data_IF_630499451859
#
_entry.id   IF_630499451859
#
_cell.length_a   1.000
_cell.length_b   1.000
_cell.length_c   1.000
_cell.angle_alpha   90.00
_cell.angle_beta   90.00
_cell.angle_gamma   90.00
#
_symmetry.space_group_name_H-M   'P 1'
#
loop_
_entity.id
_entity.type
_entity.pdbx_description
1 polymer ?
#
# COMPACT_ATOMS: atom_id res chain seq x y z
N UNK A 1 4.23 19.76 1.28
CA UNK A 1 3.25 19.25 -0.40
C UNK A 1 3.39 18.07 -0.44
N UNK A 2 2.25 17.45 -0.76
CA UNK A 2 1.83 15.87 -0.12
C UNK A 2 2.46 15.00 -1.57
N UNK A 3 3.48 14.31 -0.70
CA UNK A 3 3.89 13.15 -1.93
C UNK A 3 2.77 12.42 -1.62
N UNK A 4 3.23 11.35 -2.89
CA UNK A 4 2.14 10.04 -3.15
C UNK A 4 1.97 9.15 -1.47
N UNK A 5 2.87 9.11 -1.02
CA UNK A 5 2.66 8.47 -0.08
C UNK A 5 1.94 9.14 1.14
N UNK A 6 1.71 10.81 1.59
CA UNK A 6 0.76 11.22 2.14
C UNK A 6 -0.90 10.46 1.86
N UNK A 7 -1.04 10.81 0.20
CA UNK A 7 -2.32 10.46 0.11
C UNK A 7 -2.76 9.05 -0.04
N UNK A 8 -2.08 8.13 -0.44
CA UNK A 8 -1.77 6.58 0.09
C UNK A 8 -2.13 6.27 1.60
N UNK A 9 -1.50 7.05 2.40
CA UNK A 9 -2.24 6.72 3.72
C UNK A 9 -3.53 7.00 3.97
N UNK A 10 -3.71 8.53 3.61
CA UNK A 10 -5.42 9.51 4.15
C UNK A 10 -5.85 8.78 3.47
N UNK A 11 -5.88 7.79 2.68
CA UNK A 11 -7.05 6.81 1.86
C UNK A 11 -7.26 5.41 2.78
N UNK A 12 -5.92 4.94 3.08
CA UNK A 12 -5.96 4.12 4.07
C UNK A 12 -6.89 4.46 5.33
N UNK A 13 -6.12 5.59 6.09
CA UNK A 13 -7.12 5.72 7.37
C UNK A 13 -8.62 6.08 7.27
N UNK A 14 -9.04 6.67 5.78
CA UNK A 14 -10.05 7.20 5.99
C UNK A 14 -11.31 6.08 5.73
N UNK A 15 -10.52 5.07 4.81
CA UNK A 15 -11.16 3.55 4.32
C UNK A 15 -11.77 2.85 6.23
N UNK A 16 -10.23 2.74 6.56
CA UNK A 16 -10.37 2.35 7.97
C UNK A 16 -11.64 2.92 8.97
N UNK A 17 -11.70 4.26 9.04
CA UNK A 17 -12.52 5.17 9.53
C UNK A 17 -13.73 4.88 9.64
N UNK A 18 -14.22 4.22 8.10
CA UNK A 18 -15.19 4.04 7.03
C UNK A 18 -15.80 2.97 7.74
N UNK A 19 -15.01 2.10 8.21
CA UNK A 19 -15.00 0.24 8.81
C UNK A 19 -14.71 -0.20 7.92
N UNK A 20 -13.73 -0.40 6.88
CA UNK A 20 -13.58 -1.25 5.84
C UNK A 20 -11.82 -2.10 6.94
N UNK A 21 -12.20 -3.38 6.95
CA UNK A 21 -11.26 -4.49 7.58
C UNK A 21 -9.98 -4.11 7.03
N UNK A 22 -8.94 -3.59 7.90
CA UNK A 22 -7.61 -3.75 8.09
C UNK A 22 -6.86 -4.71 7.31
N UNK A 23 -7.55 -5.94 7.53
CA UNK A 23 -6.56 -6.96 6.80
C UNK A 23 -6.79 -7.23 4.90
N UNK A 24 -7.91 -6.38 4.60
CA UNK A 24 -8.07 -6.08 3.51
C UNK A 24 -7.80 -5.20 2.49
N UNK A 25 -6.63 -4.19 3.75
CA UNK A 25 -6.20 -3.28 3.12
C UNK A 25 -4.47 -3.21 3.03
N UNK A 26 -4.01 -2.99 2.08
CA UNK A 26 -2.58 -2.98 2.25
C UNK A 26 -1.69 -1.50 1.60
N UNK A 27 -0.92 -0.82 2.12
CA UNK A 27 -0.13 0.25 2.21
C UNK A 27 1.25 -0.51 1.12
N UNK A 28 0.72 -0.48 -0.77
CA UNK A 28 1.96 -0.98 -1.52
C UNK A 28 2.90 -0.44 -1.99
N UNK A 29 4.60 -0.50 -1.47
CA UNK A 29 4.85 0.36 -2.58
C UNK A 29 5.99 -0.02 -3.57
N UNK A 30 5.51 0.50 -4.78
CA UNK A 30 5.90 0.32 -6.13
C UNK A 30 6.91 0.81 -7.04
N UNK A 31 7.38 0.70 -7.88
CA UNK A 31 8.13 1.35 -9.27
C UNK A 31 7.45 1.49 -9.70
N UNK A 32 6.63 2.97 -10.34
CA UNK A 32 6.33 3.59 -11.29
C UNK A 32 7.14 3.38 -12.95
N UNK A 33 6.64 2.28 -13.61
CA UNK A 33 7.99 2.60 -14.93
C UNK A 33 7.84 3.42 -15.46
N UNK A 34 6.70 3.57 -15.95
CA UNK A 34 6.64 4.77 -16.82
C UNK A 34 7.24 6.18 -16.52
N UNK A 35 6.64 6.71 -15.01
CA UNK A 35 7.73 7.48 -14.60
C UNK A 35 9.45 7.14 -14.03
N UNK A 36 9.91 6.19 -14.15
CA UNK A 36 11.22 5.12 -13.81
C UNK A 36 11.29 5.80 -11.97
N UNK A 37 10.28 6.56 -10.94
CA UNK A 37 10.08 6.66 -9.65
C UNK A 37 9.70 5.50 -9.22
N UNK A 38 10.02 5.76 -7.66
CA UNK A 38 9.03 5.29 -6.70
C UNK A 38 7.73 5.80 -6.30
N UNK A 39 6.65 4.94 -6.06
CA UNK A 39 5.60 5.22 -6.05
C UNK A 39 4.67 4.50 -4.55
N UNK A 40 3.60 5.23 -4.08
CA UNK A 40 3.04 4.77 -3.00
C UNK A 40 1.48 4.20 -3.46
N UNK A 41 0.68 3.06 -3.40
CA UNK A 41 -0.52 2.90 -3.73
C UNK A 41 -0.86 2.37 -2.29
N UNK A 42 -2.36 2.51 -2.45
CA UNK A 42 -3.92 1.46 -1.29
C UNK A 42 -3.63 0.39 -2.41
N UNK A 43 -3.40 -0.93 -2.12
CA UNK A 43 -4.27 -1.67 -2.51
C UNK A 43 -5.53 -2.81 -1.92
N UNK A 44 -6.52 -3.20 -2.30
CA UNK A 44 -7.90 -3.78 -1.81
C UNK A 44 -7.88 -5.08 -2.04
N UNK A 45 -8.03 -5.75 -1.25
CA UNK A 45 -8.38 -7.28 -1.30
C UNK A 45 -9.63 -7.48 -0.90
N UNK A 46 -10.33 -8.00 -1.82
CA UNK A 46 -12.00 -8.59 -1.69
C UNK A 46 -11.92 -9.42 -0.61
N UNK A 47 -11.38 -10.52 -0.86
CA UNK A 47 -11.21 -11.65 0.34
C UNK A 47 -9.49 -12.42 -0.16
N UNK A 48 -9.03 -12.64 0.86
CA UNK A 48 -7.87 -13.32 1.16
C UNK A 48 -7.28 -14.16 -0.07
N UNK A 49 -6.23 -13.91 -0.63
CA UNK A 49 -6.13 -14.54 -1.77
C UNK A 49 -6.27 -14.28 -3.55
N UNK A 50 -7.32 -13.14 -3.36
CA UNK A 50 -7.91 -12.67 -4.40
C UNK A 50 -6.68 -11.80 -4.79
N UNK A 51 -6.93 -11.59 -6.18
CA UNK A 51 -6.44 -10.47 -6.89
C UNK A 51 -6.82 -9.04 -5.98
N UNK A 52 -5.75 -8.08 -5.97
CA UNK A 52 -6.32 -6.47 -5.52
C UNK A 52 -6.59 -5.70 -6.36
N UNK A 53 -7.27 -4.91 -6.16
CA UNK A 53 -8.43 -3.16 -7.02
C UNK A 53 -6.81 -2.45 -6.03
N UNK A 54 -6.40 -1.73 -6.86
CA UNK A 54 -5.10 -0.86 -6.93
C UNK A 54 -6.00 0.74 -6.57
N UNK A 55 -5.83 1.44 -5.76
CA UNK A 55 -6.64 3.26 -5.22
C UNK A 55 -5.15 3.67 -5.56
N UNK A 56 -4.99 4.30 -6.68
CA UNK A 56 -4.18 5.22 -7.11
C UNK A 56 -4.17 6.94 -7.20
N UNK A 57 -3.24 7.78 -7.11
CA UNK A 57 -3.57 9.12 -7.20
C UNK A 57 -2.92 9.72 -8.49
N UNK A 58 -2.04 8.55 -9.63
CA UNK A 58 -1.80 8.92 -10.66
C UNK A 58 -3.04 8.92 -11.39
N UNK A 59 -3.78 7.71 -11.29
CA UNK A 59 -4.77 7.17 -12.11
C UNK A 59 -5.91 7.35 -11.03
N UNK A 60 -6.70 8.19 -11.78
CA UNK A 60 -8.43 8.34 -11.04
C UNK A 60 -9.31 6.65 -11.10
N UNK A 61 -9.04 5.43 -11.70
CA UNK A 61 -9.78 4.26 -12.48
C UNK A 61 -9.30 3.19 -11.35
N UNK A 62 -9.82 2.99 -10.55
CA UNK A 62 -9.67 1.79 -9.72
C UNK A 62 -9.67 0.53 -10.28
N UNK A 63 -8.51 0.25 -10.63
CA UNK A 63 -8.34 -1.22 -11.45
C UNK A 63 -8.09 -1.94 -10.79
N UNK A 64 -8.05 -3.41 -11.42
CA UNK A 64 -6.98 -4.76 -11.06
C UNK A 64 -5.60 -4.36 -10.87
N UNK A 65 -4.68 -5.35 -10.05
CA UNK A 65 -3.29 -5.36 -10.42
C UNK A 65 -2.89 -5.77 -11.66
N UNK A 66 -3.39 -6.68 -12.19
CA UNK A 66 -2.71 -7.09 -13.79
C UNK A 66 -3.17 -6.02 -14.55
N UNK A 67 -3.90 -5.42 -14.68
CA UNK A 67 -4.39 -3.98 -15.57
C UNK A 67 -3.34 -2.88 -15.29
N UNK A 68 -2.46 -2.71 -14.14
CA UNK A 68 -1.65 -1.85 -13.74
C UNK A 68 -0.49 -2.77 -14.37
N UNK A 69 -0.09 -2.16 -15.23
CA UNK A 69 1.03 -2.66 -15.68
C UNK A 69 2.30 -2.12 -15.82
N UNK A 70 1.59 -0.76 -15.28
CA UNK A 70 2.80 0.26 -14.80
C UNK A 70 3.73 0.44 -14.03
N UNK A 71 2.88 -0.23 -12.60
CA UNK A 71 3.16 -0.41 -11.87
C UNK A 71 4.09 -1.98 -11.25
N UNK A 72 4.99 -1.85 -10.96
CA UNK A 72 6.02 -3.31 -10.27
C UNK A 72 5.92 -2.96 -8.37
N UNK A 73 5.08 -4.16 -8.23
CA UNK A 73 5.01 -4.26 -6.66
C UNK A 73 6.56 -4.68 -6.43
N UNK A 74 6.81 -3.98 -5.19
CA UNK A 74 8.08 -4.12 -4.22
C UNK A 74 7.94 -4.87 -2.90
N UNK A 75 7.26 -4.36 -1.76
CA UNK A 75 6.48 -4.44 -0.86
C UNK A 75 5.06 -3.95 -0.38
N UNK A 76 4.45 -4.74 0.29
CA UNK A 76 3.22 -4.32 0.64
C UNK A 76 2.88 -4.38 2.79
N UNK A 77 2.20 -3.67 3.36
CA UNK A 77 2.43 -3.40 4.65
C UNK A 77 0.98 -2.90 5.09
N UNK A 78 0.55 -3.28 6.47
CA UNK A 78 -0.51 -2.65 6.63
C UNK A 78 -0.45 -2.74 8.70
N UNK A 79 -1.10 -2.25 9.26
CA UNK A 79 -1.18 -2.59 11.24
C UNK A 79 -0.94 -4.25 11.53
N UNK A 80 -1.24 -4.23 10.76
CA UNK A 80 -1.26 -5.76 11.23
C UNK A 80 0.34 -6.70 10.93
N UNK A 81 0.81 -6.45 9.75
CA UNK A 81 2.07 -7.47 8.72
C UNK A 81 2.75 -6.39 8.22
N UNK A 82 3.68 -7.26 7.50
CA UNK A 82 4.15 -6.99 6.23
C UNK A 82 4.42 -8.12 5.18
N UNK A 83 4.64 -7.95 4.19
CA UNK A 83 4.06 -9.08 2.98
C UNK A 83 5.55 -8.35 1.82
N UNK A 84 6.24 -9.48 1.39
CA UNK A 84 6.63 -8.86 0.20
C UNK A 84 6.10 -9.45 -0.97
N UNK A 85 6.52 -8.53 -1.90
CA UNK A 85 5.97 -8.42 -3.64
C UNK A 85 6.68 -9.86 -3.95
N UNK A 86 6.30 -11.23 -4.28
CA UNK A 86 6.82 -12.30 -5.16
C UNK A 86 6.04 -11.77 -5.67
N UNK A 87 6.17 -11.60 -7.13
CA UNK A 87 5.98 -11.90 -8.53
C UNK A 87 5.04 -12.85 -9.24
N UNK A 88 4.82 -14.07 -8.28
CA UNK A 88 3.67 -15.27 -8.41
C UNK A 88 3.12 -15.76 -6.88
N UNK A 89 1.88 -15.52 -6.55
CA UNK A 89 0.94 -16.04 -5.80
C UNK A 89 1.68 -16.51 -4.33
N UNK A 90 2.49 -15.96 -3.87
CA UNK A 90 3.18 -16.05 -2.39
C UNK A 90 3.68 -15.17 -1.66
N UNK A 91 2.19 -15.01 -1.08
CA UNK A 91 2.46 -13.76 -0.05
C UNK A 91 3.31 -14.10 1.62
N UNK A 92 3.94 -15.30 1.50
CA UNK A 92 4.91 -14.68 2.31
C UNK A 92 5.21 -13.71 3.26
N UNK A 93 4.31 -13.50 4.64
CA UNK A 93 4.61 -12.63 5.16
C UNK A 93 6.34 -12.73 6.22
N UNK A 94 6.60 -11.89 5.97
CA UNK A 94 7.99 -11.40 5.90
C UNK A 94 8.25 -11.27 7.73
N UNK A 95 6.95 -10.79 8.87
CA UNK A 95 7.37 -10.11 9.83
C UNK A 95 6.42 -9.30 10.31
N UNK A 96 6.48 -8.74 11.47
CA UNK A 96 5.55 -7.40 11.96
C UNK A 96 5.46 -6.12 11.48
N UNK A 97 4.91 -5.81 11.35
CA UNK A 97 5.00 -4.13 10.48
C UNK A 97 6.06 -3.28 11.48
N UNK A 98 6.23 -3.54 12.69
CA UNK A 98 6.88 -3.09 13.71
C UNK A 98 8.47 -2.92 13.41
N UNK A 99 8.62 -3.73 12.63
CA UNK A 99 10.02 -4.23 12.65
C UNK A 99 10.85 -3.41 11.36
N UNK A 100 10.13 -2.76 10.40
CA UNK A 100 10.23 -2.27 9.36
C UNK A 100 10.80 -0.66 9.65
N UNK A 101 11.82 -0.51 9.85
CA UNK A 101 12.60 1.19 9.52
C UNK A 101 11.55 1.96 8.71
N UNK A 102 11.05 1.87 7.84
CA UNK A 102 10.42 2.44 7.12
C UNK A 102 9.07 2.41 7.33
N UNK A 103 7.80 1.45 7.73
CA UNK A 103 6.66 1.79 8.86
C UNK A 103 6.85 2.17 9.96
N UNK A 104 8.25 2.17 11.01
CA UNK A 104 8.67 3.02 11.98
C UNK A 104 8.54 4.63 11.56
N UNK A 105 9.45 5.22 10.39
CA UNK A 105 9.76 5.96 9.80
C UNK A 105 8.38 6.91 9.32
N UNK A 106 7.67 6.21 8.83
CA UNK A 106 6.40 6.75 8.05
C UNK A 106 5.58 7.22 9.52
N UNK A 107 5.03 6.07 10.45
CA UNK A 107 4.45 6.22 11.97
C UNK A 107 4.63 7.40 12.51
N UNK A 108 6.47 7.64 12.68
CA UNK A 108 6.88 8.51 13.19
C UNK A 108 6.64 10.14 12.60
N UNK A 109 6.29 10.33 10.98
CA UNK A 109 6.24 11.31 10.24
C UNK A 109 4.39 11.32 10.34
N UNK A 110 3.75 10.30 10.30
CA UNK A 110 2.09 10.42 10.85
C UNK A 110 1.91 11.32 11.95
N UNK A 111 2.76 10.72 13.04
CA UNK A 111 2.34 11.46 14.83
C UNK A 111 2.98 12.50 14.48
N UNK A 112 4.15 13.12 14.03
CA UNK A 112 4.79 14.52 14.14
C UNK A 112 3.94 15.30 12.82
N UNK A 113 2.98 15.11 12.13
CA UNK A 113 2.13 15.83 10.99
C UNK A 113 0.63 16.19 12.40
N UNK A 114 0.20 15.20 13.10
CA UNK A 114 -0.95 15.13 13.68
C UNK A 114 -0.88 16.09 14.81
N UNK A 115 0.21 16.75 15.02
CA UNK A 115 0.22 17.96 16.26
C UNK A 115 -0.18 19.26 15.95
#
# INVERSE_FOLDING_TARGET
GGDCEDFAIAKYFSLKWLGVPVGKMRLTYVKAVELNQAHMVLTYYASLGQEPMVLDNLVNDILPASQRSDLVPVYSFNGDGLWKAKLLGDDSRLGDADDIILWKELRTRIEQNTQ
#
